data_IF_454898699344
#
_entry.id   IF_454898699344
#
_cell.length_a   1.000
_cell.length_b   1.000
_cell.length_c   1.000
_cell.angle_alpha   90.00
_cell.angle_beta   90.00
_cell.angle_gamma   90.00
#
_symmetry.space_group_name_H-M   'P 1'
#
loop_
_entity.id
_entity.type
_entity.pdbx_description
1 polymer ?
#
# COMPACT_ATOMS: atom_id res chain seq x y z
N UNK A 1 8.39 -5.31 24.65
CA UNK A 1 9.51 -4.55 25.48
C UNK A 1 9.42 -4.73 27.10
N UNK A 2 8.22 -4.37 27.44
CA UNK A 2 7.83 -4.40 28.85
C UNK A 2 8.12 -5.80 29.59
N UNK A 3 7.80 -7.27 29.11
CA UNK A 3 7.92 -8.62 28.92
C UNK A 3 9.70 -8.79 29.17
N UNK A 4 10.24 -8.05 28.66
CA UNK A 4 12.18 -7.90 28.91
C UNK A 4 12.39 -7.22 30.07
N UNK A 5 12.39 -6.28 29.94
CA UNK A 5 12.22 -5.38 31.14
C UNK A 5 11.57 -6.22 32.28
N UNK A 6 10.68 -6.59 32.98
CA UNK A 6 10.45 -7.26 33.74
C UNK A 6 10.97 -8.84 34.56
N UNK A 7 11.69 -9.37 33.34
CA UNK A 7 12.74 -10.29 33.27
C UNK A 7 13.96 -10.23 33.30
N UNK A 8 14.10 -8.82 33.15
CA UNK A 8 15.75 -8.22 33.48
C UNK A 8 15.46 -7.49 35.14
N UNK A 9 14.71 -6.95 35.31
CA UNK A 9 14.84 -6.93 36.81
C UNK A 9 14.60 -8.23 37.48
N UNK A 10 13.60 -9.07 37.48
CA UNK A 10 14.04 -10.32 37.50
C UNK A 10 15.19 -11.02 38.12
N UNK A 11 16.11 -11.07 36.55
CA UNK A 11 17.33 -11.32 36.69
C UNK A 11 18.86 -10.88 37.41
N UNK A 12 18.61 -9.38 37.95
CA UNK A 12 18.80 -8.78 38.89
C UNK A 12 18.92 -8.97 40.27
N UNK A 13 17.12 -8.85 40.82
CA UNK A 13 16.96 -9.27 41.84
C UNK A 13 17.29 -10.77 42.35
N UNK A 14 17.22 -11.67 41.30
CA UNK A 14 18.22 -12.94 41.46
C UNK A 14 19.24 -13.11 41.37
N UNK A 15 20.05 -11.99 40.95
CA UNK A 15 21.42 -11.90 41.58
C UNK A 15 21.62 -11.62 42.77
N UNK A 16 21.26 -11.31 43.93
CA UNK A 16 20.87 -10.96 45.18
C UNK A 16 20.69 -12.05 45.80
N UNK A 17 19.95 -13.24 45.32
CA UNK A 17 19.49 -14.43 46.27
C UNK A 17 19.92 -15.62 46.18
N UNK A 18 20.66 -16.00 47.22
CA UNK A 18 20.73 -17.27 47.26
C UNK A 18 20.39 -18.44 47.32
N UNK A 19 20.35 -19.92 45.82
CA UNK A 19 19.82 -20.51 45.20
C UNK A 19 19.14 -21.55 46.71
N UNK A 20 19.15 -21.36 47.55
CA UNK A 20 18.44 -22.08 48.82
C UNK A 20 17.42 -21.53 49.25
N UNK A 21 16.45 -20.51 49.21
CA UNK A 21 16.18 -19.33 49.68
C UNK A 21 14.62 -19.63 49.08
N UNK A 22 13.64 -19.96 49.53
CA UNK A 22 12.41 -20.02 48.78
C UNK A 22 11.59 -19.16 47.73
N UNK A 23 12.46 -17.91 48.15
CA UNK A 23 11.76 -16.36 47.52
C UNK A 23 12.67 -17.08 46.23
N UNK A 24 13.85 -17.69 45.74
CA UNK A 24 14.42 -17.74 44.48
C UNK A 24 13.87 -18.70 43.92
N UNK A 25 13.23 -20.17 44.21
CA UNK A 25 12.21 -20.87 43.97
C UNK A 25 11.05 -20.28 42.95
N UNK A 26 10.12 -19.87 43.88
CA UNK A 26 9.13 -18.40 43.77
C UNK A 26 9.22 -17.40 42.31
N UNK A 27 10.64 -17.22 42.91
CA UNK A 27 10.62 -16.45 41.24
C UNK A 27 10.78 -16.98 40.22
N UNK A 28 11.25 -18.04 39.68
CA UNK A 28 11.84 -18.77 38.65
C UNK A 28 10.08 -19.38 38.46
N UNK A 29 9.28 -20.03 39.22
CA UNK A 29 7.91 -20.23 38.77
C UNK A 29 7.00 -19.58 38.31
N UNK A 30 7.19 -17.83 39.25
CA UNK A 30 6.77 -16.80 38.61
C UNK A 30 7.08 -16.50 36.97
N UNK A 31 8.17 -17.21 36.93
CA UNK A 31 8.91 -16.62 35.22
C UNK A 31 8.55 -17.41 34.66
N UNK A 32 7.65 -19.01 35.32
CA UNK A 32 7.91 -20.23 34.52
C UNK A 32 8.93 -21.22 34.37
N UNK A 33 10.20 -20.62 34.75
CA UNK A 33 10.89 -21.33 34.36
C UNK A 33 12.08 -22.66 35.31
N UNK A 34 12.66 -23.22 34.99
CA UNK A 34 12.91 -24.08 36.32
C UNK A 34 14.37 -24.07 36.70
N UNK A 35 15.43 -22.99 35.86
CA UNK A 35 16.94 -22.40 36.32
C UNK A 35 17.08 -21.10 35.95
N UNK A 36 17.88 -20.18 36.53
CA UNK A 36 18.64 -18.92 36.11
C UNK A 36 19.19 -19.40 34.45
N UNK A 37 19.53 -20.33 34.45
CA UNK A 37 20.03 -20.41 32.75
C UNK A 37 18.94 -20.09 31.53
N UNK A 38 18.20 -20.74 32.40
CA UNK A 38 16.79 -21.02 31.40
C UNK A 38 16.36 -19.27 31.34
N UNK A 39 16.55 -18.47 32.54
CA UNK A 39 15.72 -17.01 32.09
C UNK A 39 16.65 -16.70 31.69
N UNK A 40 18.04 -16.55 31.80
CA UNK A 40 18.88 -15.81 30.83
C UNK A 40 18.97 -15.90 29.66
N UNK A 41 18.32 -17.47 29.44
CA UNK A 41 18.34 -17.64 27.95
C UNK A 41 16.76 -17.26 27.05
N UNK A 42 15.67 -17.32 28.10
CA UNK A 42 14.62 -15.78 27.81
C UNK A 42 14.48 -15.15 27.22
N UNK A 43 15.36 -14.53 28.67
CA UNK A 43 15.79 -12.95 27.93
C UNK A 43 16.61 -12.79 26.67
N UNK A 44 17.82 -13.44 26.53
CA UNK A 44 18.52 -13.11 25.04
C UNK A 44 17.74 -13.67 23.93
N UNK A 45 16.93 -14.72 24.47
CA UNK A 45 15.92 -14.94 22.84
C UNK A 45 14.96 -13.92 22.56
N UNK A 46 14.36 -13.28 23.68
CA UNK A 46 12.86 -11.95 23.37
C UNK A 46 14.28 -10.70 22.34
N UNK A 47 15.52 -10.35 23.70
CA UNK A 47 16.20 -9.39 23.15
C UNK A 47 16.57 -9.52 21.88
N UNK A 48 17.05 -10.67 21.31
CA UNK A 48 17.10 -10.74 19.54
C UNK A 48 16.07 -11.05 18.83
N UNK A 49 14.96 -11.18 19.45
CA UNK A 49 13.42 -10.87 18.68
C UNK A 49 13.38 -9.48 18.35
N UNK A 50 13.53 -8.75 19.72
CA UNK A 50 13.04 -7.53 19.74
C UNK A 50 14.42 -6.45 19.13
N UNK A 51 15.96 -6.87 18.40
CA UNK A 51 16.66 -6.76 17.57
C UNK A 51 16.35 -6.51 16.35
N UNK A 52 15.79 -8.17 16.25
CA UNK A 52 15.40 -8.28 14.53
C UNK A 52 13.81 -6.92 14.14
N UNK A 53 13.41 -7.31 15.16
CA UNK A 53 11.92 -6.21 14.74
C UNK A 53 12.25 -4.90 14.80
N UNK A 54 13.26 -4.53 15.28
CA UNK A 54 13.45 -2.99 15.34
C UNK A 54 14.18 -2.77 13.80
N UNK A 55 15.70 -3.78 13.71
CA UNK A 55 15.95 -3.84 12.41
C UNK A 55 15.11 -4.03 11.27
N UNK A 56 13.95 -4.78 11.21
CA UNK A 56 13.30 -4.65 10.64
C UNK A 56 12.33 -3.27 9.92
N UNK A 57 11.88 -3.03 11.28
CA UNK A 57 11.08 -1.34 11.24
C UNK A 57 12.15 -0.52 10.87
N UNK A 58 13.89 -0.33 11.12
CA UNK A 58 14.58 0.21 10.39
C UNK A 58 14.56 0.14 8.38
N UNK A 59 14.74 -0.59 8.53
CA UNK A 59 14.61 -1.06 6.90
C UNK A 59 13.54 -0.83 5.96
N UNK A 60 12.27 -1.01 7.15
CA UNK A 60 11.37 -0.63 6.39
C UNK A 60 10.63 0.56 6.37
N UNK A 61 11.55 1.43 7.55
CA UNK A 61 11.61 3.01 7.59
C UNK A 61 12.61 3.66 6.37
N UNK A 62 13.68 3.05 6.57
CA UNK A 62 14.93 3.15 5.78
C UNK A 62 14.13 3.10 4.04
N UNK A 63 13.32 2.18 3.86
CA UNK A 63 12.78 2.31 2.38
C UNK A 63 12.20 3.19 2.38
N UNK A 64 11.01 4.15 3.35
CA UNK A 64 10.30 5.12 3.89
C UNK A 64 10.63 6.37 3.61
N UNK A 65 12.16 6.31 4.55
CA UNK A 65 12.58 7.74 4.63
C UNK A 65 13.60 8.35 3.74
N UNK A 66 13.14 8.04 2.54
CA UNK A 66 13.25 9.02 1.23
C UNK A 66 12.30 10.16 1.38
N UNK A 67 10.89 10.15 1.75
CA UNK A 67 9.88 10.73 1.31
C UNK A 67 9.78 11.58 3.15
N UNK A 68 9.76 12.48 3.09
CA UNK A 68 8.85 13.81 4.01
C UNK A 68 9.47 13.59 5.88
N UNK A 69 10.52 14.68 5.58
CA UNK A 69 10.56 15.55 6.67
C UNK A 69 9.61 16.57 6.55
N UNK A 70 8.16 16.11 7.02
CA UNK A 70 7.42 18.16 7.35
C UNK A 70 7.19 18.37 8.71
N UNK A 71 7.56 19.20 9.30
CA UNK A 71 7.70 19.54 10.42
C UNK A 71 6.09 20.52 10.45
N UNK A 72 5.20 19.88 11.41
CA UNK A 72 4.31 21.06 11.25
C UNK A 72 4.08 22.38 11.88
N UNK A 73 3.10 23.12 10.97
CA UNK A 73 2.53 24.01 11.78
C UNK A 73 1.40 25.32 10.82
N UNK A 74 0.75 25.46 11.95
CA UNK A 74 -0.94 25.46 11.26
C UNK A 74 -1.49 26.33 10.56
N UNK A 75 -2.77 26.27 10.27
CA UNK A 75 -2.55 26.67 8.53
C UNK A 75 -3.42 28.04 8.98
N UNK A 76 -3.82 28.59 7.62
CA UNK A 76 -4.68 29.49 7.07
C UNK A 76 -4.99 29.33 5.43
N UNK A 77 -6.13 29.01 5.74
CA UNK A 77 -6.72 28.90 4.52
C UNK A 77 -6.39 29.53 3.16
N UNK A 78 -5.56 29.05 2.55
CA UNK A 78 -5.75 29.71 0.53
C UNK A 78 -4.93 29.24 0.03
N UNK A 79 -5.31 28.50 -1.10
CA UNK A 79 -4.32 28.48 -2.42
C UNK A 79 -3.44 26.79 -2.69
N UNK A 80 -3.50 26.47 -3.72
CA UNK A 80 -2.76 25.32 -4.09
C UNK A 80 -1.13 25.85 -3.96
N UNK A 81 -0.84 24.69 -3.10
CA UNK A 81 0.56 24.57 -2.49
C UNK A 81 1.49 24.66 -3.93
N UNK A 82 2.28 25.96 -4.09
CA UNK A 82 3.24 26.30 -5.04
C UNK A 82 4.64 25.17 -4.67
N UNK A 83 4.42 23.98 -4.80
CA UNK A 83 5.41 23.37 -4.76
C UNK A 83 6.06 23.35 -6.21
N UNK A 84 7.48 23.79 -6.24
CA UNK A 84 7.65 24.41 -7.29
C UNK A 84 7.11 23.88 -9.10
N UNK A 85 6.54 24.06 -9.75
CA UNK A 85 6.02 23.28 -10.68
C UNK A 85 7.49 23.19 -11.57
N UNK A 86 7.95 22.15 -12.28
CA UNK A 86 9.25 21.76 -12.86
C UNK A 86 9.10 22.37 -14.14
N UNK A 87 10.16 23.59 -14.20
CA UNK A 87 9.91 25.05 -15.24
C UNK A 87 10.97 24.20 -16.42
N UNK A 88 10.59 23.66 -17.74
CA UNK A 88 11.17 23.94 -18.80
C UNK A 88 12.94 24.51 -18.33
N UNK A 89 13.39 23.68 -19.25
CA UNK A 89 14.97 24.36 -19.97
C UNK A 89 14.79 25.96 -20.63
N UNK A 90 15.85 26.68 -20.10
CA UNK A 90 15.65 27.98 -21.35
C UNK A 90 15.16 27.72 -22.33
N UNK A 91 16.32 26.93 -23.32
CA UNK A 91 17.19 26.27 -24.42
C UNK A 91 16.17 26.28 -25.28
N UNK A 92 15.26 26.63 -26.47
CA UNK A 92 14.09 25.65 -27.07
C UNK A 92 14.04 24.29 -27.56
N UNK A 93 15.13 24.08 -28.03
CA UNK A 93 15.27 22.91 -28.46
C UNK A 93 15.67 21.77 -26.79
N UNK A 94 16.27 21.56 -26.06
CA UNK A 94 15.78 21.04 -24.64
C UNK A 94 14.91 20.98 -24.07
N UNK A 95 14.05 22.02 -23.89
CA UNK A 95 12.09 22.34 -23.65
C UNK A 95 11.53 21.25 -24.36
N UNK A 96 11.96 21.06 -25.87
CA UNK A 96 10.48 21.13 -26.77
C UNK A 96 11.08 19.10 -26.05
N UNK A 97 12.34 18.41 -26.17
CA UNK A 97 12.64 17.33 -25.63
C UNK A 97 12.04 16.96 -24.21
N UNK A 98 12.38 18.04 -23.43
CA UNK A 98 11.85 17.81 -22.01
C UNK A 98 10.41 17.65 -21.71
N UNK A 99 9.33 18.42 -22.69
CA UNK A 99 7.70 17.87 -23.04
C UNK A 99 7.95 17.11 -23.28
N UNK A 100 8.44 16.70 -24.37
CA UNK A 100 7.71 15.32 -25.01
C UNK A 100 8.69 14.15 -23.91
N UNK A 101 9.67 14.25 -23.06
CA UNK A 101 9.59 12.95 -22.15
C UNK A 101 8.51 12.98 -21.07
N UNK A 102 7.94 14.03 -20.26
CA UNK A 102 7.22 14.52 -19.71
C UNK A 102 5.91 13.66 -20.24
N UNK A 103 5.47 13.74 -21.42
CA UNK A 103 4.27 13.16 -22.43
C UNK A 103 4.57 12.26 -22.13
N UNK A 104 5.72 11.08 -22.95
CA UNK A 104 5.61 10.32 -22.74
C UNK A 104 5.36 9.53 -21.76
N UNK A 105 6.49 9.74 -20.58
CA UNK A 105 5.83 9.46 -18.73
C UNK A 105 4.36 9.34 -18.77
N UNK A 106 3.39 10.26 -18.60
CA UNK A 106 2.02 10.22 -18.73
C UNK A 106 1.74 9.34 -19.19
N UNK A 107 1.66 9.16 -20.64
CA UNK A 107 1.12 8.59 -21.53
C UNK A 107 2.01 6.42 -21.37
N UNK A 108 2.99 6.26 -20.31
CA UNK A 108 3.58 5.36 -20.02
C UNK A 108 2.22 4.65 -18.82
N UNK A 109 2.36 5.79 -17.61
CA UNK A 109 1.26 5.65 -16.44
C UNK A 109 -0.03 5.37 -17.24
N UNK A 110 -0.57 6.18 -17.89
CA UNK A 110 -1.99 6.13 -18.59
C UNK A 110 -2.08 4.77 -19.35
N UNK A 111 -1.27 4.27 -19.90
CA UNK A 111 -1.23 2.64 -20.14
C UNK A 111 -1.09 1.59 -19.56
N UNK A 112 -0.10 2.08 -18.11
CA UNK A 112 -0.01 1.15 -17.04
C UNK A 112 -1.26 0.57 -16.71
N UNK A 113 -2.15 2.03 -16.20
CA UNK A 113 -3.37 2.06 -15.48
C UNK A 113 -4.55 1.56 -16.13
N UNK A 114 -4.75 1.74 -17.61
CA UNK A 114 -5.38 0.84 -18.79
C UNK A 114 -5.08 -0.82 -18.63
N UNK A 115 -3.78 -0.98 -18.51
CA UNK A 115 -3.55 -2.55 -18.71
C UNK A 115 -4.09 -2.99 -17.48
N UNK A 116 -3.84 -2.40 -16.29
CA UNK A 116 -3.70 -3.09 -14.79
C UNK A 116 -5.64 -2.79 -14.93
N UNK A 117 -6.40 -1.92 -15.65
CA UNK A 117 -8.09 -2.11 -15.39
C UNK A 117 -8.25 -3.09 -16.38
N UNK A 118 -7.53 -3.48 -17.59
CA UNK A 118 -8.24 -4.43 -18.68
C UNK A 118 -8.41 -6.02 -18.10
N UNK A 119 -6.73 -6.03 -17.40
CA UNK A 119 -6.81 -7.35 -16.41
C UNK A 119 -7.79 -7.65 -15.04
N UNK A 120 -8.02 -6.40 -14.51
CA UNK A 120 -9.04 -6.47 -13.36
C UNK A 120 -10.38 -6.93 -14.09
N UNK A 121 -10.56 -6.25 -15.38
CA UNK A 121 -12.24 -6.70 -16.21
C UNK A 121 -12.26 -8.03 -16.75
N UNK A 122 -10.87 -8.47 -17.55
CA UNK A 122 -10.31 -10.22 -17.75
C UNK A 122 -10.65 -10.84 -16.30
N UNK A 123 -9.90 -10.81 -15.13
CA UNK A 123 -10.23 -11.64 -13.59
C UNK A 123 -11.36 -11.50 -13.66
N UNK A 124 -12.72 -10.70 -13.61
CA UNK A 124 -13.81 -10.55 -13.56
C UNK A 124 -14.78 -11.48 -14.01
N UNK A 125 -14.28 -11.40 -15.55
CA UNK A 125 -15.08 -12.59 -16.74
C UNK A 125 -15.08 -13.96 -16.48
N UNK A 126 -15.84 -14.27 -16.09
CA UNK A 126 -15.82 -16.18 -15.51
C UNK A 126 -15.74 -16.78 -16.99
N UNK A 127 -15.02 -16.57 -17.89
CA UNK A 127 -14.60 -17.04 -18.96
C UNK A 127 -13.19 -17.20 -19.83
N UNK A 128 -11.75 -16.28 -19.09
CA UNK A 128 -11.19 -16.33 -19.28
C UNK A 128 -9.61 -16.92 -19.04
N UNK A 129 -8.59 -17.01 -19.23
CA UNK A 129 -7.70 -17.90 -18.88
C UNK A 129 -7.27 -17.66 -17.38
N UNK A 130 -7.43 -16.15 -17.22
CA UNK A 130 -7.06 -15.96 -15.69
C UNK A 130 -7.86 -16.22 -15.05
N UNK A 131 -9.35 -16.25 -15.52
CA UNK A 131 -10.18 -16.45 -14.35
C UNK A 131 -10.52 -18.12 -14.06
N UNK A 132 -10.08 -18.32 -15.57
CA UNK A 132 -10.22 -20.30 -15.03
C UNK A 132 -8.89 -20.36 -14.16
N UNK A 133 -7.40 -20.02 -14.07
CA UNK A 133 -6.68 -20.21 -12.85
C UNK A 133 -6.48 -19.99 -12.13
N UNK A 134 -7.12 -18.19 -11.98
CA UNK A 134 -7.80 -17.96 -10.25
C UNK A 134 -8.77 -19.16 -9.88
N UNK A 135 -9.75 -19.63 -10.55
CA UNK A 135 -10.21 -21.05 -10.04
C UNK A 135 -10.15 -22.25 -9.92
N UNK A 136 -8.91 -22.64 -10.60
CA UNK A 136 -7.84 -24.00 -9.97
C UNK A 136 -7.26 -23.51 -8.70
N UNK A 137 -6.74 -22.35 -8.59
CA UNK A 137 -6.05 -22.11 -7.16
C UNK A 137 -7.00 -21.78 -5.97
N UNK A 138 -8.53 -21.48 -6.28
CA UNK A 138 -9.47 -21.92 -5.44
C UNK A 138 -9.83 -23.02 -5.28
N UNK A 139 -9.86 -23.73 -6.34
CA UNK A 139 -10.31 -24.90 -6.32
C UNK A 139 -9.31 -26.14 -5.39
N UNK A 140 -7.62 -26.06 -5.60
CA UNK A 140 -7.20 -26.47 -4.82
C UNK A 140 -6.87 -26.61 -3.57
N UNK A 141 -7.48 -24.91 -2.94
CA UNK A 141 -7.52 -24.84 -1.73
C UNK A 141 -9.00 -25.39 -0.87
N UNK A 142 -10.16 -25.39 -1.88
CA UNK A 142 -11.41 -26.16 -1.57
C UNK A 142 -11.15 -27.61 -0.87
N UNK A 143 -10.31 -28.19 -2.00
CA UNK A 143 -10.15 -29.82 -1.49
C UNK A 143 -9.13 -30.27 -0.65
N UNK A 144 -8.59 -29.14 0.26
CA UNK A 144 -7.99 -29.84 1.48
C UNK A 144 -8.76 -29.80 3.12
N UNK A 145 -9.76 -29.01 2.81
CA UNK A 145 -10.80 -29.02 3.56
C UNK A 145 -11.74 -29.49 3.69
N UNK A 146 -12.22 -30.31 4.02
CA UNK A 146 -13.91 -30.96 4.81
C UNK A 146 -13.83 -31.60 5.97
N UNK A 147 -12.92 -30.88 6.94
CA UNK A 147 -13.20 -30.73 8.44
C UNK A 147 -12.34 -29.79 9.25
N UNK A 148 -13.71 -28.97 9.66
CA UNK A 148 -13.77 -27.74 10.05
C UNK A 148 -13.10 -26.27 9.27
N UNK A 149 -13.97 -25.30 8.75
CA UNK A 149 -13.61 -24.21 7.48
C UNK A 149 -13.26 -23.68 8.62
N UNK A 150 -12.16 -23.05 8.93
CA UNK A 150 -11.23 -22.01 9.84
C UNK A 150 -11.17 -21.05 9.21
N UNK A 151 -11.44 -20.86 7.23
CA UNK A 151 -10.66 -20.13 6.80
C UNK A 151 -10.66 -18.56 6.95
N UNK A 152 -9.51 -18.01 7.49
CA UNK A 152 -8.96 -16.65 7.91
C UNK A 152 -9.00 -16.36 9.18
N UNK A 153 -9.06 -17.22 9.39
CA UNK A 153 -8.34 -17.66 10.93
C UNK A 153 -7.17 -17.75 11.18
N UNK A 154 -5.97 -18.09 9.92
CA UNK A 154 -4.83 -18.34 9.76
C UNK A 154 -4.41 -17.63 9.05
N UNK A 155 -3.23 -17.03 9.60
CA UNK A 155 -2.01 -15.93 8.52
C UNK A 155 -1.55 -16.29 7.01
N UNK A 156 -1.59 -17.55 7.16
CA UNK A 156 -1.26 -18.60 5.76
C UNK A 156 -2.81 -18.42 4.94
N UNK A 157 -3.66 -18.01 5.58
CA UNK A 157 -4.90 -17.67 4.39
C UNK A 157 -5.21 -16.34 3.75
N UNK A 158 -4.35 -15.23 4.23
CA UNK A 158 -3.97 -13.91 4.13
C UNK A 158 -2.93 -14.03 2.95
N UNK A 159 -2.38 -14.89 2.67
CA UNK A 159 -1.37 -15.10 1.86
C UNK A 159 -2.03 -15.87 -0.02
N UNK A 160 -3.05 -16.93 0.47
CA UNK A 160 -3.57 -16.82 -0.62
C UNK A 160 -4.83 -16.02 -1.53
N UNK A 161 -5.27 -14.74 -0.17
CA UNK A 161 -5.96 -13.56 -1.00
C UNK A 161 -5.06 -12.77 -1.69
N UNK A 162 -3.77 -12.54 -1.02
CA UNK A 162 -2.54 -11.97 -2.01
C UNK A 162 -1.96 -12.82 -3.72
N UNK A 163 -2.20 -14.05 -3.44
CA UNK A 163 -1.74 -14.72 -4.59
C UNK A 163 -2.71 -14.83 -5.82
N UNK A 164 -4.06 -14.45 -5.15
CA UNK A 164 -5.65 -14.18 -6.23
C UNK A 164 -5.37 -13.18 -6.32
N UNK A 165 -4.87 -11.57 -5.92
CA UNK A 165 -4.94 -10.47 -5.94
C UNK A 165 -3.91 -9.38 -6.22
N UNK A 166 -2.60 -10.42 -5.95
CA UNK A 166 -1.59 -9.87 -6.45
C UNK A 166 -1.53 -9.32 -7.60
N UNK A 167 -1.72 -10.44 -8.95
CA UNK A 167 -2.07 -9.72 -10.05
C UNK A 167 -3.20 -8.80 -10.56
N UNK A 168 -4.19 -7.97 -9.22
CA UNK A 168 -5.14 -7.23 -9.15
C UNK A 168 -5.06 -6.04 -9.06
N UNK A 169 -2.70 -5.65 -8.58
CA UNK A 169 -2.74 -3.99 -9.28
C UNK A 169 -2.93 -3.71 -7.52
N UNK A 170 -2.80 -3.64 -6.44
CA UNK A 170 -2.77 -2.40 -5.30
C UNK A 170 -1.63 -1.36 -4.78
N UNK A 171 -0.29 -1.99 -4.79
CA UNK A 171 0.63 -1.88 -3.61
C UNK A 171 1.07 -0.42 -4.91
N UNK A 172 1.05 0.01 -6.17
CA UNK A 172 1.73 0.85 -6.58
C UNK A 172 0.95 2.34 -7.30
N UNK A 173 -0.54 1.89 -6.69
CA UNK A 173 -1.64 3.04 -7.09
C UNK A 173 -1.39 4.19 -6.83
N UNK A 174 -1.04 4.58 -5.76
CA UNK A 174 -1.20 5.95 -5.12
C UNK A 174 -0.02 6.86 -5.24
N UNK A 175 1.22 6.06 -5.15
CA UNK A 175 2.47 6.90 -5.72
C UNK A 175 2.33 7.08 -7.47
N UNK A 176 1.71 5.95 -7.73
CA UNK A 176 1.43 6.42 -9.38
C UNK A 176 0.52 7.31 -9.61
N UNK A 177 -0.42 7.81 -9.03
CA UNK A 177 -1.74 8.75 -9.31
C UNK A 177 -0.54 9.88 -8.62
N UNK A 178 -0.17 10.20 -7.86
CA UNK A 178 0.54 11.49 -7.28
C UNK A 178 1.73 11.75 -8.68
N UNK A 179 2.29 10.91 -9.27
CA UNK A 179 3.11 11.40 -10.33
C UNK A 179 2.35 11.72 -11.63
N UNK A 180 1.41 10.88 -11.39
CA UNK A 180 0.45 11.44 -12.71
C UNK A 180 -0.47 12.88 -12.47
N UNK A 181 -0.58 13.50 -11.14
CA UNK A 181 -0.76 14.82 -10.81
C UNK A 181 0.23 15.20 -11.17
N UNK A 182 1.02 15.24 -10.65
CA UNK A 182 2.12 16.27 -11.03
C UNK A 182 3.01 16.45 -12.19
N UNK A 183 2.70 15.20 -13.13
CA UNK A 183 2.78 15.45 -14.65
C UNK A 183 1.90 16.46 -15.44
N UNK A 184 0.13 16.39 -15.10
CA UNK A 184 -0.70 16.64 -15.52
C UNK A 184 -0.45 18.18 -15.07
N UNK A 185 -0.19 18.77 -13.84
CA UNK A 185 0.02 20.10 -14.22
C UNK A 185 0.97 20.68 -14.59
N UNK A 186 2.40 19.76 -15.05
CA UNK A 186 3.48 20.55 -16.00
C UNK A 186 2.69 20.39 -17.33
N UNK A 187 2.07 19.45 -17.81
CA UNK A 187 1.52 19.53 -19.18
C UNK A 187 0.17 20.63 -19.34
N UNK A 188 -0.72 20.51 -18.16
CA UNK A 188 -1.16 21.93 -18.63
C UNK A 188 -0.54 23.05 -19.02
N UNK A 189 0.55 23.20 -18.10
CA UNK A 189 0.66 24.74 -18.53
C UNK A 189 1.72 25.03 -19.93
N UNK A 190 2.50 24.05 -19.78
CA UNK A 190 3.27 23.70 -21.37
C UNK A 190 2.41 23.18 -22.61
N UNK A 191 1.78 22.24 -22.66
CA UNK A 191 0.87 21.75 -23.48
C UNK A 191 -0.80 21.17 -23.04
N UNK A 192 -1.24 22.41 -23.12
CA UNK A 192 -2.52 22.08 -22.29
C UNK A 192 -3.14 21.64 -24.26
N UNK A 193 -3.05 21.81 -25.35
CA UNK A 193 -3.49 20.85 -26.39
C UNK A 193 -3.56 19.52 -25.94
N UNK A 194 -2.21 18.56 -25.84
CA UNK A 194 -1.90 17.34 -25.45
C UNK A 194 -2.84 16.77 -24.49
N UNK A 195 -3.01 17.29 -23.28
CA UNK A 195 -4.08 17.03 -22.64
C UNK A 195 -5.77 17.13 -23.17
N UNK A 196 -5.78 18.16 -23.90
CA UNK A 196 -7.37 18.18 -24.46
C UNK A 196 -7.58 16.87 -25.76
N UNK A 197 -6.08 16.17 -26.64
CA UNK A 197 -6.21 15.51 -27.71
C UNK A 197 -6.26 14.42 -26.63
N UNK A 198 -5.69 13.65 -25.77
CA UNK A 198 -5.77 12.54 -25.02
C UNK A 198 -7.13 12.50 -24.26
N UNK A 199 -7.61 13.44 -23.54
CA UNK A 199 -9.22 13.52 -23.23
C UNK A 199 -10.23 13.84 -23.99
N UNK A 200 -9.88 13.98 -25.36
CA UNK A 200 -10.62 14.32 -26.28
C UNK A 200 -11.75 12.95 -26.34
N UNK A 201 -11.21 11.55 -26.34
CA UNK A 201 -12.21 10.77 -25.84
C UNK A 201 -13.03 10.31 -24.75
N UNK A 202 -13.18 11.20 -24.00
CA UNK A 202 -13.83 11.43 -22.77
C UNK A 202 -14.96 12.47 -23.10
N UNK A 203 -16.12 11.65 -23.43
CA UNK A 203 -17.34 13.24 -24.19
C UNK A 203 -18.29 13.41 -22.96
N UNK A 204 -17.93 13.16 -21.73
CA UNK A 204 -18.39 13.11 -20.42
C UNK A 204 -18.29 15.05 -19.85
N UNK A 205 -16.75 15.70 -19.88
CA UNK A 205 -16.53 16.44 -19.12
C UNK A 205 -16.79 17.62 -20.23
N UNK A 206 -16.84 17.71 -21.26
CA UNK A 206 -17.83 19.02 -22.06
C UNK A 206 -18.92 19.78 -21.33
N UNK A 207 -18.47 20.89 -21.41
CA UNK A 207 -19.81 21.87 -20.34
C UNK A 207 -20.92 21.78 -21.46
N UNK A 208 -21.88 21.21 -20.40
CA UNK A 208 -23.56 20.49 -21.65
C UNK A 208 -23.35 22.81 -22.15
N UNK A 209 -24.12 22.39 -23.37
CA UNK A 209 -24.07 23.36 -24.23
C UNK A 209 -25.43 24.24 -23.64
N UNK A 210 -25.90 25.49 -23.99
CA UNK A 210 -27.06 25.99 -23.15
C UNK A 210 -28.44 25.17 -23.48
N UNK A 211 -28.16 24.84 -25.01
CA UNK A 211 -29.48 23.85 -25.96
C UNK A 211 -29.23 22.30 -25.01
N UNK A 212 -27.98 21.85 -24.47
CA UNK A 212 -28.30 20.67 -24.06
C UNK A 212 -29.51 20.51 -22.24
N UNK A 213 -28.63 21.62 -22.07
CA UNK A 213 -29.05 22.17 -20.50
C UNK A 213 -30.48 21.72 -20.44
N UNK A 214 -31.15 21.79 -21.64
CA UNK A 214 -33.02 21.97 -21.87
C UNK A 214 -33.04 20.32 -22.10
N UNK A 215 -32.32 19.47 -22.66
CA UNK A 215 -32.88 18.28 -23.00
C UNK A 215 -32.98 17.37 -21.94
N UNK A 216 -34.23 16.86 -21.74
CA UNK A 216 -34.66 15.46 -20.92
C UNK A 216 -34.68 13.96 -22.09
N UNK A 217 -33.24 13.30 -21.12
CA UNK A 217 -33.02 12.00 -21.66
C UNK A 217 -33.89 11.27 -21.49
N UNK A 218 -34.91 10.75 -22.29
CA UNK A 218 -36.40 9.61 -21.52
C UNK A 218 -35.27 8.18 -21.69
N UNK A 219 -34.50 7.21 -21.25
CA UNK A 219 -33.95 6.01 -21.31
C UNK A 219 -35.27 4.79 -20.98
N UNK A 220 -35.66 5.05 -19.56
CA UNK A 220 -36.50 3.74 -18.76
C UNK A 220 -37.74 4.11 -19.09
N UNK A 221 -38.25 5.56 -18.97
CA UNK A 221 -39.56 5.84 -18.96
C UNK A 221 -40.18 5.66 -19.94
N UNK A 222 -39.65 5.34 -21.15
CA UNK A 222 -40.30 4.50 -22.63
C UNK A 222 -40.63 3.13 -22.50
N UNK A 223 -40.20 2.44 -21.05
CA UNK A 223 -40.64 1.29 -21.15
C UNK A 223 -41.65 0.96 -20.05
N UNK A 224 -41.85 1.90 -19.11
CA UNK A 224 -42.94 1.60 -18.14
C UNK A 224 -44.58 1.99 -18.92
N UNK A 225 -44.68 2.50 -19.92
CA UNK A 225 -45.60 3.56 -20.41
C UNK A 225 -46.23 1.98 -21.44
#
# INVERSE_FOLDING_TARGET
EAEVERLLELVEAMSEFTPCQPEYQHALEEAGVSSMDELKKRVATLQQKIRKTRNKLLQDSTAGVVADEQEEKEVPVAGPSSRAVATPPSDPAEAAEWLASQQREWSEIQLRRQARRSRRTEMAKRRTVASQERMRIISQLAKREKKDDNFGIRDEDWDVYKAINKEGGGSDSEEEEEKLQELEVVLKQHSPGFLAAAAGSADHDKPLTIAERYQLHLSTELIRT
#
